data_IF_668358812811
#
_entry.id   IF_668358812811
#
_cell.length_a   1.000
_cell.length_b   1.000
_cell.length_c   1.000
_cell.angle_alpha   90.00
_cell.angle_beta   90.00
_cell.angle_gamma   90.00
#
_symmetry.space_group_name_H-M   'P 1'
#
loop_
_entity.id
_entity.type
_entity.pdbx_description
1 polymer ?
#
# COMPACT_ATOMS: atom_id res chain seq x y z
N UNK A 1 -11.52 7.43 26.82
CA UNK A 1 -11.70 6.19 25.99
C UNK A 1 -11.72 6.39 24.47
N UNK A 2 -10.67 6.20 23.88
CA UNK A 2 -10.91 6.06 22.10
C UNK A 2 -11.77 5.72 21.90
N UNK A 3 -12.46 5.91 20.72
CA UNK A 3 -13.64 5.24 20.27
C UNK A 3 -12.88 4.82 19.24
N UNK A 4 -13.36 3.41 19.20
CA UNK A 4 -12.92 2.45 17.92
C UNK A 4 -13.37 2.85 16.66
N UNK A 5 -12.36 3.52 16.21
CA UNK A 5 -12.65 4.22 15.21
C UNK A 5 -12.38 2.63 14.02
N UNK A 6 -13.30 2.37 13.23
CA UNK A 6 -13.23 1.38 12.25
C UNK A 6 -12.18 1.55 11.39
N UNK A 7 -11.25 1.30 11.16
CA UNK A 7 -10.18 1.05 9.94
C UNK A 7 -11.55 0.86 8.32
N UNK A 8 -11.28 2.09 7.22
CA UNK A 8 -12.46 1.72 6.34
C UNK A 8 -11.48 1.48 5.22
N UNK A 9 -11.81 0.60 4.36
CA UNK A 9 -10.58 0.26 3.13
C UNK A 9 -11.69 0.48 1.88
N UNK A 10 -10.73 1.06 0.70
CA UNK A 10 -11.56 0.66 -0.35
C UNK A 10 -11.04 -0.45 -1.01
N UNK A 11 -11.65 -1.43 -1.84
CA UNK A 11 -11.35 -2.58 -2.42
C UNK A 11 -11.81 -2.62 -3.74
N UNK A 12 -11.56 -3.32 -4.59
CA UNK A 12 -11.61 -3.91 -5.66
C UNK A 12 -11.33 -5.32 -6.29
N UNK A 13 -12.47 -5.89 -6.48
CA UNK A 13 -12.58 -6.99 -6.81
C UNK A 13 -11.60 -7.63 -8.13
N UNK A 14 -10.80 -8.48 -8.35
CA UNK A 14 -10.27 -8.56 -10.32
C UNK A 14 -11.17 -8.79 -11.32
N UNK A 15 -10.30 -8.07 -12.30
CA UNK A 15 -11.28 -8.90 -13.47
C UNK A 15 -10.76 -9.39 -14.16
N UNK A 16 -11.32 -10.40 -15.51
CA UNK A 16 -10.79 -11.39 -16.33
C UNK A 16 -9.11 -10.81 -16.85
N UNK A 17 -9.01 -10.00 -16.89
CA UNK A 17 -8.00 -8.75 -17.80
C UNK A 17 -6.92 -9.34 -16.67
N UNK A 18 -7.15 -9.35 -15.33
CA UNK A 18 -5.71 -10.15 -14.47
C UNK A 18 -4.54 -10.49 -15.12
N UNK A 19 -5.04 -11.70 -15.90
CA UNK A 19 -4.20 -11.94 -17.00
C UNK A 19 -2.84 -11.32 -17.49
N UNK A 20 -3.06 -10.11 -17.70
CA UNK A 20 -2.40 -9.28 -18.52
C UNK A 20 -2.06 -8.65 -17.77
N UNK A 21 -2.00 -8.51 -16.59
CA UNK A 21 -1.46 -7.38 -15.10
C UNK A 21 -0.01 -7.03 -15.70
N UNK A 22 0.32 -6.16 -15.54
CA UNK A 22 2.07 -5.18 -15.72
C UNK A 22 2.61 -6.27 -14.47
N UNK A 23 3.30 -7.16 -15.06
CA UNK A 23 4.32 -8.12 -14.02
C UNK A 23 5.60 -8.47 -14.78
N UNK A 24 6.84 -8.59 -13.85
CA UNK A 24 7.81 -8.78 -14.27
C UNK A 24 8.14 -10.22 -13.20
N UNK A 25 6.87 -11.15 -12.89
CA UNK A 25 6.96 -12.19 -12.07
C UNK A 25 7.24 -13.12 -13.28
N UNK A 26 8.01 -14.52 -12.59
CA UNK A 26 8.08 -15.46 -14.21
C UNK A 26 6.94 -16.61 -14.01
N UNK A 27 6.05 -16.62 -13.04
CA UNK A 27 5.07 -17.40 -13.26
C UNK A 27 3.46 -16.56 -13.31
N UNK A 28 3.76 -15.07 -14.32
CA UNK A 28 2.74 -14.23 -13.99
C UNK A 28 1.81 -14.79 -15.45
N UNK A 29 1.88 -15.83 -16.31
CA UNK A 29 1.06 -16.45 -17.23
C UNK A 29 0.64 -17.75 -16.14
N UNK A 30 0.63 -17.96 -15.78
CA UNK A 30 -0.08 -18.95 -14.49
C UNK A 30 -1.02 -18.55 -13.92
N UNK A 31 -1.40 -17.08 -13.63
CA UNK A 31 -2.44 -16.28 -13.63
C UNK A 31 -4.02 -16.35 -13.63
N UNK A 32 -4.63 -17.20 -12.59
CA UNK A 32 -6.26 -17.43 -12.94
C UNK A 32 -7.07 -16.14 -12.42
N UNK A 33 -7.41 -15.75 -12.98
CA UNK A 33 -8.63 -14.83 -12.04
C UNK A 33 -9.75 -15.50 -11.55
N UNK A 34 -10.43 -16.48 -11.77
CA UNK A 34 -11.22 -16.94 -11.36
C UNK A 34 -10.57 -17.31 -9.10
N UNK A 35 -9.32 -18.11 -9.38
CA UNK A 35 -8.75 -18.10 -8.14
C UNK A 35 -8.66 -16.50 -7.82
N UNK A 36 -8.20 -15.70 -8.13
CA UNK A 36 -7.53 -14.54 -7.86
C UNK A 36 -9.35 -13.95 -7.03
N UNK A 37 -9.90 -13.71 -8.14
CA UNK A 37 -11.08 -13.46 -7.14
C UNK A 37 -12.02 -14.34 -5.94
N UNK A 38 -11.29 -15.59 -5.77
CA UNK A 38 -11.90 -16.19 -4.75
C UNK A 38 -10.92 -15.76 -3.37
N UNK A 39 -9.83 -15.82 -4.24
CA UNK A 39 -8.41 -15.58 -2.69
C UNK A 39 -8.86 -13.82 -2.33
N UNK A 40 -9.37 -12.93 -3.21
CA UNK A 40 -9.51 -11.38 -3.51
C UNK A 40 -11.06 -11.62 -2.02
N UNK A 41 -11.54 -12.85 -2.59
CA UNK A 41 -13.16 -12.86 -1.28
C UNK A 41 -12.51 -13.08 0.02
N UNK A 42 -12.10 -13.85 0.29
CA UNK A 42 -11.51 -14.75 1.82
C UNK A 42 -10.59 -13.53 2.46
N UNK A 43 -9.24 -12.80 1.66
CA UNK A 43 -9.11 -11.50 2.05
C UNK A 43 -10.00 -10.18 2.78
N UNK A 44 -11.19 -10.30 1.98
CA UNK A 44 -12.43 -9.58 2.19
C UNK A 44 -12.96 -9.86 3.73
N UNK A 45 -13.32 -11.25 4.22
CA UNK A 45 -13.74 -11.84 4.88
C UNK A 45 -12.31 -12.01 5.88
N UNK A 46 -11.78 -12.02 5.98
CA UNK A 46 -10.89 -12.43 6.91
C UNK A 46 -11.07 -10.70 7.62
N UNK A 47 -10.59 -9.82 7.02
CA UNK A 47 -10.73 -8.23 7.21
C UNK A 47 -11.61 -7.67 7.54
N UNK A 48 -13.29 -8.07 7.26
CA UNK A 48 -14.32 -7.74 7.63
C UNK A 48 -14.29 -8.70 9.71
N UNK A 49 -13.79 -9.85 9.20
CA UNK A 49 -13.82 -10.20 10.81
C UNK A 49 -12.95 -10.18 11.81
N UNK A 50 -11.78 -9.65 11.32
CA UNK A 50 -11.18 -8.67 11.98
C UNK A 50 -11.09 -6.73 12.57
N UNK A 51 -12.76 -7.06 12.29
CA UNK A 51 -13.49 -5.31 12.44
C UNK A 51 -13.16 -4.47 11.42
N UNK A 52 -12.41 -4.70 10.34
CA UNK A 52 -12.23 -3.44 9.25
C UNK A 52 -13.63 -3.42 8.13
N UNK A 53 -13.92 -2.13 8.39
CA UNK A 53 -14.94 -1.80 6.99
C UNK A 53 -14.47 -2.33 5.71
N UNK A 54 -14.84 -2.76 5.01
CA UNK A 54 -14.85 -3.03 3.59
C UNK A 54 -15.86 -2.29 2.57
N UNK A 55 -15.06 -1.66 1.20
CA UNK A 55 -16.30 -0.84 0.81
C UNK A 55 -15.53 -1.33 -0.49
N UNK A 56 -16.53 -1.94 -1.42
CA UNK A 56 -16.14 -3.01 -2.65
C UNK A 56 -16.48 -2.21 -4.07
N UNK A 57 -15.42 -1.73 -4.89
CA UNK A 57 -15.83 -0.87 -5.99
C UNK A 57 -16.26 -2.43 -7.00
N UNK A 58 -16.97 -1.72 -8.14
CA UNK A 58 -17.63 -2.68 -8.89
C UNK A 58 -15.76 -3.46 -9.89
N UNK A 59 -15.69 -4.30 -10.26
CA UNK A 59 -14.55 -4.83 -11.42
C UNK A 59 -14.61 -3.96 -12.48
N UNK A 60 -12.95 -3.84 -12.73
CA UNK A 60 -13.16 -3.70 -14.10
C UNK A 60 -12.53 -4.39 -15.38
N UNK A 61 -13.24 -4.99 -16.29
CA UNK A 61 -13.23 -5.92 -17.11
C UNK A 61 -11.97 -5.76 -18.00
N UNK A 62 -11.30 -4.50 -18.31
CA UNK A 62 -10.77 -4.13 -19.28
C UNK A 62 -9.26 -3.58 -18.73
N UNK A 63 -9.12 -3.26 -17.37
CA UNK A 63 -7.88 -2.61 -16.87
C UNK A 63 -7.47 -3.41 -15.66
N UNK A 64 -6.44 -4.70 -16.48
CA UNK A 64 -5.43 -5.53 -15.72
C UNK A 64 -5.30 -5.17 -14.30
N UNK A 65 -4.82 -4.25 -14.23
CA UNK A 65 -4.36 -3.98 -12.38
C UNK A 65 -5.44 -3.13 -11.58
N UNK A 66 -6.65 -2.94 -12.33
CA UNK A 66 -7.45 -2.05 -11.18
C UNK A 66 -7.69 -3.07 -10.00
N UNK A 67 -7.24 -3.85 -9.80
CA UNK A 67 -7.27 -4.43 -8.12
C UNK A 67 -6.16 -4.26 -7.50
N UNK A 68 -5.33 -3.28 -7.82
CA UNK A 68 -4.30 -2.83 -7.00
C UNK A 68 -4.88 -1.40 -6.73
N UNK A 69 -5.40 -1.18 -6.18
CA UNK A 69 -6.03 0.09 -5.72
C UNK A 69 -5.22 1.01 -4.83
N UNK A 70 -4.44 0.72 -4.23
CA UNK A 70 -3.43 1.60 -3.32
C UNK A 70 -2.53 2.35 -4.06
N UNK A 71 -2.33 2.14 -5.61
CA UNK A 71 -1.52 3.01 -6.48
C UNK A 71 -2.17 4.08 -7.12
N UNK A 72 -3.66 4.12 -7.16
CA UNK A 72 -4.25 4.95 -7.56
C UNK A 72 -4.78 6.56 -6.52
N UNK A 73 -4.44 6.08 -5.30
CA UNK A 73 -5.21 7.11 -4.32
C UNK A 73 -4.61 6.95 -3.05
N UNK A 74 -3.90 7.94 -2.33
CA UNK A 74 -3.78 8.11 -0.90
C UNK A 74 -4.67 8.79 -0.01
N UNK A 75 -4.68 8.51 1.19
CA UNK A 75 -5.45 9.23 2.11
C UNK A 75 -4.36 9.57 3.61
N UNK A 76 -4.91 10.48 3.81
CA UNK A 76 -3.97 11.01 5.22
C UNK A 76 -5.17 11.48 5.97
N UNK A 77 -5.07 11.07 7.46
CA UNK A 77 -5.68 11.77 8.75
C UNK A 77 -4.59 12.87 9.07
N UNK A 78 -4.98 13.73 9.46
CA UNK A 78 -3.68 14.69 10.21
C UNK A 78 -3.09 13.53 11.47
N UNK A 79 -1.71 13.79 11.22
CA UNK A 79 -1.35 13.14 12.82
C UNK A 79 -1.99 13.21 14.15
N UNK A 80 -2.09 11.93 14.88
CA UNK A 80 -2.57 12.10 15.99
C UNK A 80 -4.09 12.07 16.31
N UNK A 81 -4.86 12.60 14.40
CA UNK A 81 -6.45 12.54 13.80
C UNK A 81 -6.77 10.88 13.33
N UNK A 82 -7.72 10.61 13.35
CA UNK A 82 -8.18 9.31 12.81
C UNK A 82 -9.60 9.62 11.48
N UNK A 83 -9.40 10.80 11.17
CA UNK A 83 -10.59 11.02 10.38
C UNK A 83 -9.59 11.55 9.20
N UNK A 84 -9.94 11.44 7.91
CA UNK A 84 -9.10 11.76 6.41
C UNK A 84 -9.78 13.20 6.68
N UNK A 85 -8.31 13.64 5.94
CA UNK A 85 -8.44 15.28 6.12
C UNK A 85 -7.83 15.51 4.65
N UNK A 86 -6.69 14.92 4.17
CA UNK A 86 -6.59 14.98 2.50
C UNK A 86 -6.46 13.40 2.04
N UNK A 87 -7.20 13.72 0.68
CA UNK A 87 -6.95 12.87 -0.46
C UNK A 87 -6.22 13.27 -1.63
N UNK A 88 -5.17 11.78 -1.78
CA UNK A 88 -4.39 12.58 -3.00
C UNK A 88 -4.66 11.53 -4.16
N UNK A 89 -5.59 12.01 -5.30
CA UNK A 89 -5.46 11.29 -6.61
C UNK A 89 -4.04 11.18 -7.02
N UNK A 90 -3.44 10.13 -7.59
CA UNK A 90 -2.25 10.05 -8.02
C UNK A 90 -1.74 9.71 -9.67
N UNK A 91 -0.59 10.24 -9.95
CA UNK A 91 -0.73 9.32 -11.58
C UNK A 91 0.14 9.01 -11.74
N UNK A 92 -0.48 7.40 -12.15
CA UNK A 92 0.03 6.26 -12.23
C UNK A 92 1.65 6.74 -13.38
N UNK A 93 2.60 6.39 -12.96
CA UNK A 93 3.69 5.86 -13.89
C UNK A 93 3.75 5.14 -15.28
N UNK A 94 2.77 4.18 -14.82
CA UNK A 94 2.27 3.57 -16.32
C UNK A 94 1.14 3.75 -16.57
N UNK A 95 0.83 4.25 -17.78
CA UNK A 95 -0.06 5.04 -18.52
C UNK A 95 -1.30 4.33 -18.37
N UNK A 96 -1.13 3.00 -18.56
CA UNK A 96 -2.53 2.25 -18.95
C UNK A 96 -3.13 1.91 -17.64
N UNK A 97 -2.70 2.47 -16.42
CA UNK A 97 -3.69 2.63 -14.80
C UNK A 97 -4.09 3.92 -15.09
N UNK A 98 -3.49 5.45 -15.51
CA UNK A 98 -4.82 6.26 -15.34
C UNK A 98 -6.02 6.02 -15.37
N UNK A 99 -6.26 5.64 -16.19
CA UNK A 99 -7.69 4.98 -16.13
C UNK A 99 -8.91 4.94 -14.29
N UNK A 100 -7.94 4.16 -13.44
CA UNK A 100 -7.92 3.72 -12.60
C UNK A 100 -8.80 4.31 -11.47
N UNK A 101 -7.83 5.78 -11.77
CA UNK A 101 -7.78 6.47 -10.49
C UNK A 101 -9.24 7.05 -9.96
N UNK A 102 -9.86 7.61 -11.44
CA UNK A 102 -11.43 8.29 -11.39
C UNK A 102 -12.41 7.29 -10.77
N UNK A 103 -12.81 6.03 -10.60
CA UNK A 103 -13.54 5.28 -9.74
C UNK A 103 -13.64 5.09 -8.06
N UNK A 104 -11.62 5.47 -7.94
CA UNK A 104 -11.38 5.34 -6.77
C UNK A 104 -11.41 6.28 -5.89
N UNK A 105 -10.87 7.39 -6.67
CA UNK A 105 -11.19 8.43 -6.19
C UNK A 105 -12.66 9.28 -6.10
N UNK A 106 -13.96 9.11 -6.91
CA UNK A 106 -15.25 8.71 -6.30
C UNK A 106 -15.91 8.24 -5.93
N UNK A 107 -15.05 7.53 -4.86
CA UNK A 107 -15.70 6.73 -3.81
C UNK A 107 -15.04 7.43 -2.70
N UNK A 108 -13.47 7.60 -3.01
CA UNK A 108 -13.03 8.04 -1.33
C UNK A 108 -14.00 9.55 -1.15
N UNK A 109 -13.88 10.31 -1.60
CA UNK A 109 -15.16 11.66 -1.76
C UNK A 109 -16.18 11.34 -1.26
N UNK A 110 -16.66 9.79 -1.53
CA UNK A 110 -18.32 9.59 -0.87
C UNK A 110 -17.49 9.36 1.05
N UNK A 111 -16.22 8.36 0.97
CA UNK A 111 -16.37 8.34 2.32
C UNK A 111 -15.74 9.20 3.03
N UNK A 112 -15.32 9.99 2.56
CA UNK A 112 -14.55 11.16 3.50
C UNK A 112 -15.00 12.74 2.94
N UNK A 113 -16.28 13.19 2.65
CA UNK A 113 -16.56 14.20 2.16
C UNK A 113 -15.73 15.37 2.59
N UNK A 114 -15.26 15.57 3.83
CA UNK A 114 -14.57 16.80 4.55
C UNK A 114 -13.18 16.86 4.07
N UNK A 115 -12.60 16.00 3.34
CA UNK A 115 -11.03 16.22 3.01
C UNK A 115 -10.87 17.06 2.07
N UNK A 116 -9.97 17.35 2.02
CA UNK A 116 -9.30 18.24 0.73
C UNK A 116 -8.87 17.34 -0.26
N UNK A 117 -8.81 17.65 -1.40
CA UNK A 117 -8.52 16.37 -2.61
C UNK A 117 -7.48 17.34 -3.17
N UNK A 118 -6.39 16.50 -3.66
CA UNK A 118 -5.25 16.89 -4.09
C UNK A 118 -4.66 15.60 -5.71
N UNK A 119 -4.92 16.50 -7.12
CA UNK A 119 -3.94 15.51 -7.88
C UNK A 119 -2.77 15.45 -8.21
N UNK A 120 -1.84 14.51 -8.41
CA UNK A 120 -1.30 14.58 -8.72
C UNK A 120 -0.84 15.05 -10.57
N UNK A 121 -0.21 15.99 -10.98
CA UNK A 121 -0.62 16.73 -12.53
C UNK A 121 0.97 16.27 -13.15
N UNK A 122 1.03 16.46 -14.75
CA UNK A 122 2.46 16.37 -15.09
C UNK A 122 3.22 17.91 -14.80
N UNK A 123 4.23 17.27 -15.14
CA UNK A 123 4.95 16.59 -15.45
C UNK A 123 5.33 15.29 -13.92
N UNK A 124 5.14 15.63 -13.24
CA UNK A 124 5.16 14.53 -11.73
C UNK A 124 4.69 12.85 -12.24
N UNK A 125 4.58 11.39 -11.82
CA UNK A 125 3.99 10.47 -11.73
C UNK A 125 4.34 10.35 -10.49
N UNK A 126 3.46 9.09 -9.84
CA UNK A 126 3.38 8.85 -8.77
C UNK A 126 2.44 7.78 -8.85
N UNK A 127 2.61 6.64 -8.15
CA UNK A 127 2.12 5.37 -7.27
C UNK A 127 2.13 5.45 -5.75
N UNK A 128 1.09 4.87 -5.68
CA UNK A 128 0.72 4.74 -3.95
C UNK A 128 1.60 3.73 -3.21
N UNK A 129 1.78 2.52 -4.32
CA UNK A 129 3.08 1.99 -3.70
C UNK A 129 3.87 2.14 -3.50
N UNK A 130 4.83 3.32 -3.68
CA UNK A 130 6.44 4.66 -3.48
C UNK A 130 5.68 5.07 -1.82
N UNK A 131 4.62 5.16 -1.33
CA UNK A 131 4.53 5.55 -0.43
C UNK A 131 3.90 5.35 0.99
N UNK A 132 5.16 5.72 2.27
CA UNK A 132 4.61 4.94 3.47
C UNK A 132 4.05 5.78 4.62
N UNK A 133 3.43 5.39 4.90
CA UNK A 133 2.75 6.39 6.08
C UNK A 133 2.76 5.96 7.52
N UNK A 134 3.54 6.83 8.24
CA UNK A 134 3.61 6.02 9.94
C UNK A 134 4.70 7.87 10.97
N UNK A 135 4.05 7.67 11.87
CA UNK A 135 4.24 8.64 12.71
C UNK A 135 4.73 9.90 12.67
N UNK A 136 3.53 10.11 11.56
CA UNK A 136 3.62 11.76 11.06
C UNK A 136 5.11 11.69 9.66
N UNK A 137 5.18 11.08 9.50
CA UNK A 137 6.03 10.67 8.24
C UNK A 137 5.17 9.98 7.23
N UNK A 138 5.99 10.56 6.03
CA UNK A 138 5.70 10.44 4.90
C UNK A 138 6.98 9.87 4.12
N UNK A 139 7.68 8.64 4.02
CA UNK A 139 8.55 8.22 3.14
C UNK A 139 7.76 8.09 1.83
N UNK A 140 8.43 8.38 0.55
CA UNK A 140 8.35 8.33 -0.69
C UNK A 140 9.73 8.05 -1.48
N UNK A 141 9.09 7.22 -2.21
CA UNK A 141 9.82 6.29 -3.12
C UNK A 141 9.85 7.12 -4.19
N UNK A 142 11.25 7.41 -4.93
CA UNK A 142 11.58 7.75 -6.24
C UNK A 142 11.93 6.45 -7.00
N UNK A 143 11.39 6.37 -7.68
CA UNK A 143 11.66 4.57 -8.68
C UNK A 143 11.10 4.91 -10.43
N UNK A 144 11.19 3.57 -10.63
CA UNK A 144 10.79 3.70 -12.42
C UNK A 144 9.62 4.08 -12.50
N UNK A 145 8.18 4.34 -11.32
CA UNK A 145 6.89 4.64 -11.40
C UNK A 145 6.81 6.38 -10.88
N UNK A 146 7.42 6.57 -9.93
CA UNK A 146 7.36 7.71 -9.32
C UNK A 146 8.68 8.53 -9.17
N UNK A 147 8.16 9.34 -10.31
CA UNK A 147 9.51 10.77 -10.45
C UNK A 147 9.68 11.50 -9.12
N UNK A 148 11.01 12.31 -9.38
CA UNK A 148 10.92 13.11 -8.26
C UNK A 148 10.13 14.32 -8.41
N UNK A 149 9.41 14.90 -9.23
CA UNK A 149 8.51 15.94 -9.44
C UNK A 149 7.10 15.41 -8.97
N UNK A 150 6.97 14.02 -8.93
CA UNK A 150 5.38 14.07 -8.30
C UNK A 150 5.44 13.71 -6.78
N UNK A 151 7.11 13.02 -6.79
CA UNK A 151 7.25 13.03 -5.11
C UNK A 151 6.90 14.51 -4.24
N UNK A 152 7.73 15.47 -5.06
CA UNK A 152 7.41 16.73 -4.69
C UNK A 152 6.23 17.28 -4.45
N UNK A 153 5.40 16.76 -5.31
CA UNK A 153 4.20 17.29 -5.63
C UNK A 153 3.35 16.91 -4.01
N UNK A 154 3.36 15.34 -3.63
CA UNK A 154 2.83 14.95 -2.61
C UNK A 154 3.66 15.39 -1.31
N UNK A 155 5.42 15.67 -1.39
CA UNK A 155 5.64 16.14 -0.40
C UNK A 155 4.96 17.99 0.27
N UNK A 156 5.02 18.35 -0.37
CA UNK A 156 4.18 19.91 -0.38
C UNK A 156 2.78 19.46 -0.04
N UNK A 157 1.91 18.86 -0.81
CA UNK A 157 0.70 18.53 -0.36
C UNK A 157 0.40 18.23 1.09
N UNK A 158 1.45 17.63 1.33
CA UNK A 158 0.87 16.79 2.77
C UNK A 158 1.45 17.28 4.00
N UNK A 159 2.99 18.01 3.67
CA UNK A 159 3.61 19.31 4.67
C UNK A 159 2.32 20.30 5.47
N UNK A 160 1.70 20.66 4.14
CA UNK A 160 0.15 21.75 4.76
C UNK A 160 -0.38 20.90 5.41
N UNK A 161 -0.60 19.72 5.63
CA UNK A 161 -1.72 18.77 7.17
C UNK A 161 -0.47 18.32 8.16
N UNK A 162 0.81 18.82 8.44
CA UNK A 162 1.51 18.27 9.25
C UNK A 162 2.40 17.23 9.35
N UNK A 163 2.62 16.76 8.24
CA UNK A 163 3.53 15.45 7.70
C UNK A 163 5.01 15.99 7.32
N UNK A 164 5.45 15.32 7.73
CA UNK A 164 7.43 15.34 7.47
C UNK A 164 7.51 14.13 6.38
N UNK A 165 7.90 14.84 5.20
CA UNK A 165 8.18 14.22 3.52
C UNK A 165 9.37 13.75 3.71
N UNK A 166 9.88 12.90 3.00
CA UNK A 166 11.32 12.26 2.56
C UNK A 166 11.69 11.60 1.57
N UNK A 167 12.56 11.75 0.79
CA UNK A 167 12.03 11.25 -0.77
C UNK A 167 13.40 9.97 -0.75
N UNK A 168 13.04 9.28 -0.78
CA UNK A 168 13.68 7.73 -0.83
C UNK A 168 14.20 6.98 -2.24
N UNK A 169 15.28 6.63 -2.21
CA UNK A 169 15.79 6.39 -3.45
C UNK A 169 15.20 4.84 -3.71
N UNK A 170 14.93 4.46 -4.61
CA UNK A 170 14.19 3.18 -5.63
C UNK A 170 14.33 2.66 -6.31
N UNK A 171 15.75 1.68 -6.49
CA UNK A 171 16.69 1.17 -7.45
C UNK A 171 16.58 -0.09 -7.97
N UNK A 172 16.02 -1.22 -7.46
CA UNK A 172 15.68 -2.38 -7.26
C UNK A 172 14.88 -3.17 -7.27
N UNK A 173 13.77 -2.40 -7.13
CA UNK A 173 12.50 -3.02 -6.75
C UNK A 173 10.94 -2.34 -7.60
N UNK A 174 9.67 -2.68 -7.46
CA UNK A 174 8.53 -2.01 -8.00
C UNK A 174 8.47 -1.10 -7.57
N UNK A 175 8.57 -0.87 -6.07
CA UNK A 175 7.92 0.59 -5.41
C UNK A 175 8.82 0.16 -4.04
N UNK A 176 8.71 1.46 -2.85
CA UNK A 176 9.03 1.36 -2.18
C UNK A 176 8.38 0.06 -1.15
N UNK A 177 6.60 0.09 -1.09
CA UNK A 177 6.64 -0.70 -0.04
C UNK A 177 6.14 -1.89 -0.01
N UNK A 178 7.34 -2.62 -1.74
CA UNK A 178 7.76 -3.93 -1.98
C UNK A 178 8.80 -4.25 -0.92
N UNK A 179 9.58 -3.23 -0.24
CA UNK A 179 10.50 -4.06 0.42
C UNK A 179 10.37 -3.03 2.19
N UNK A 180 9.37 -2.52 2.30
CA UNK A 180 9.41 -1.87 3.89
C UNK A 180 7.74 -1.67 3.69
N UNK A 181 6.84 -2.05 4.90
CA UNK A 181 5.99 -1.44 5.06
C UNK A 181 5.28 -1.36 6.55
N UNK A 182 4.38 -0.25 6.81
CA UNK A 182 4.26 0.16 8.07
C UNK A 182 3.57 -1.05 8.85
N UNK A 183 3.34 -1.12 10.23
CA UNK A 183 3.02 -2.03 10.83
C UNK A 183 1.97 -1.14 12.15
N UNK A 184 2.92 0.15 12.70
CA UNK A 184 2.34 0.70 13.43
C UNK A 184 3.02 2.10 13.13
N UNK A 185 2.78 3.41 13.59
CA UNK A 185 3.37 4.72 14.12
C UNK A 185 4.99 4.57 14.10
N UNK A 186 5.36 3.39 14.89
CA UNK A 186 6.75 3.63 15.57
C UNK A 186 7.41 1.59 15.28
N UNK A 187 6.84 1.10 14.79
CA UNK A 187 7.24 -0.15 13.58
C UNK A 187 7.41 -0.59 12.17
N UNK A 188 8.40 -0.86 11.83
CA UNK A 188 8.57 -1.03 10.52
C UNK A 188 8.49 -2.85 10.53
N UNK A 189 8.12 -3.41 9.41
CA UNK A 189 8.89 -4.62 8.76
C UNK A 189 9.03 -4.23 7.31
N UNK A 190 10.56 -5.00 7.11
CA UNK A 190 11.11 -4.74 5.95
C UNK A 190 12.30 -5.58 5.64
N UNK A 191 13.10 -6.13 4.04
CA UNK A 191 13.64 -6.12 3.75
C UNK A 191 15.06 -5.35 4.31
N UNK A 192 16.50 -6.00 4.27
CA UNK A 192 17.79 -4.94 4.40
C UNK A 192 17.80 -4.07 3.36
N UNK A 193 17.43 -4.31 1.94
CA UNK A 193 17.74 -3.35 0.74
C UNK A 193 16.23 -2.28 0.89
N UNK A 194 14.97 -2.69 1.65
CA UNK A 194 13.99 -1.73 2.04
C UNK A 194 14.06 -0.66 2.92
N UNK A 195 14.76 -1.28 3.99
CA UNK A 195 14.95 -0.30 5.05
C UNK A 195 16.47 0.71 4.40
N UNK A 196 17.34 0.36 3.97
CA UNK A 196 18.58 0.72 3.09
C UNK A 196 17.72 1.92 1.94
N UNK A 197 17.11 1.39 1.42
CA UNK A 197 15.98 2.88 0.64
C UNK A 197 15.74 4.20 1.63
N UNK A 198 15.37 3.70 3.28
CA UNK A 198 14.78 4.39 4.18
C UNK A 198 16.08 5.38 4.83
N UNK A 199 17.38 4.76 4.55
CA UNK A 199 18.53 5.04 5.28
C UNK A 199 19.19 6.04 4.82
N UNK A 200 18.74 5.74 3.20
CA UNK A 200 19.51 6.91 2.18
C UNK A 200 18.63 8.25 2.06
N UNK A 201 17.65 8.31 2.89
CA UNK A 201 17.00 9.60 2.79
C UNK A 201 17.23 10.25 4.26
N UNK A 202 17.88 9.78 5.09
CA UNK A 202 18.43 10.22 6.32
C UNK A 202 18.10 9.37 7.59
N UNK A 203 18.35 10.00 8.74
CA UNK A 203 18.40 9.30 9.77
C UNK A 203 16.87 9.81 10.96
N UNK A 204 16.43 11.15 9.86
CA UNK A 204 15.15 11.78 10.27
C UNK A 204 13.26 10.65 9.78
N UNK A 205 14.34 9.93 8.93
CA UNK A 205 12.64 9.12 8.04
C UNK A 205 12.42 8.22 8.63
N UNK A 206 13.66 7.12 9.98
CA UNK A 206 13.40 6.23 10.54
C UNK A 206 14.31 6.43 11.86
N UNK A 207 14.13 7.05 12.99
CA UNK A 207 14.80 7.72 13.58
C UNK A 207 15.01 6.16 14.92
N UNK A 208 15.68 6.17 15.51
CA UNK A 208 16.37 5.02 16.58
C UNK A 208 15.11 4.52 17.58
N UNK A 209 14.08 5.28 17.62
CA UNK A 209 12.50 5.21 18.17
C UNK A 209 11.99 4.70 17.33
N UNK A 210 12.08 4.15 16.04
CA UNK A 210 10.58 3.51 15.24
C UNK A 210 11.76 1.69 14.87
N UNK A 211 10.99 0.84 15.49
CA UNK A 211 11.40 -0.29 15.41
C UNK A 211 11.65 -0.93 14.24
N UNK A 212 12.42 -1.93 14.00
CA UNK A 212 12.68 -2.09 12.32
C UNK A 212 12.47 -4.08 12.80
N UNK A 213 11.47 -4.74 12.42
CA UNK A 213 11.17 -5.93 12.18
C UNK A 213 12.04 -6.42 10.64
N UNK A 214 13.25 -6.94 10.50
CA UNK A 214 14.02 -7.13 9.77
C UNK A 214 14.14 -8.60 9.37
N UNK A 215 13.31 -8.93 7.80
CA UNK A 215 13.52 -10.44 7.22
C UNK A 215 14.30 -10.08 6.04
N UNK A 216 14.84 -11.17 5.29
CA UNK A 216 15.83 -11.73 4.52
C UNK A 216 15.28 -11.20 2.93
N UNK A 217 16.16 -10.46 1.71
CA UNK A 217 15.70 -10.04 0.82
C UNK A 217 15.36 -10.78 -0.06
N UNK A 218 15.53 -12.50 0.22
CA UNK A 218 14.68 -13.71 -0.63
C UNK A 218 13.42 -13.53 0.10
N UNK A 219 12.71 -13.45 0.85
CA UNK A 219 11.98 -12.90 1.77
C UNK A 219 11.03 -12.24 1.30
N UNK A 220 11.13 -11.22 0.44
CA UNK A 220 11.02 -9.42 0.19
C UNK A 220 8.96 -9.63 0.24
N UNK A 221 8.39 -10.42 -0.48
CA UNK A 221 6.99 -10.15 -0.50
C UNK A 221 6.58 -10.68 0.81
N UNK A 222 7.23 -11.08 1.49
CA UNK A 222 6.77 -11.03 3.23
C UNK A 222 6.99 -9.83 3.97
N UNK A 223 7.41 -9.02 3.32
CA UNK A 223 7.78 -7.63 3.54
C UNK A 223 6.48 -6.93 3.37
N UNK A 224 5.75 -7.05 2.25
CA UNK A 224 4.18 -6.61 2.02
C UNK A 224 2.77 -7.22 3.34
N UNK A 225 3.00 -5.95 4.00
CA UNK A 225 2.24 -6.63 5.65
C UNK A 225 1.42 -5.90 5.55
N UNK A 226 -0.12 -6.18 5.45
CA UNK A 226 -1.07 -5.03 5.69
C UNK A 226 -1.68 -4.79 7.54
N UNK A 227 -0.98 -4.29 7.80
CA UNK A 227 -2.01 -4.04 9.39
C UNK A 227 -3.09 -2.89 9.69
N UNK A 228 -4.27 -4.16 9.94
CA UNK A 228 -5.27 -3.23 10.26
C UNK A 228 -5.98 -4.32 11.11
N UNK A 229 -7.49 -3.64 11.96
CA UNK A 229 -8.35 -4.19 12.92
C UNK A 229 -6.98 -5.24 13.46
N UNK A 230 -5.84 -4.51 14.20
CA UNK A 230 -5.27 -5.33 15.46
C UNK A 230 -4.57 -6.92 14.84
N UNK A 231 -4.49 -6.71 13.39
CA UNK A 231 -3.79 -7.67 13.04
C UNK A 231 -3.00 -7.76 11.87
N UNK A 232 -2.13 -8.23 11.23
CA UNK A 232 -1.29 -8.40 10.57
C UNK A 232 -1.32 -9.60 9.38
N UNK A 233 -1.87 -9.00 8.47
CA UNK A 233 -2.47 -9.95 6.93
C UNK A 233 -1.04 -10.13 6.02
N UNK A 234 -0.36 -11.40 5.97
CA UNK A 234 0.66 -11.92 5.00
C UNK A 234 0.21 -12.84 3.87
N UNK A 235 0.16 -12.56 2.93
CA UNK A 235 0.02 -13.68 2.09
C UNK A 235 1.30 -14.76 2.63
N UNK A 236 0.81 -16.15 2.07
CA UNK A 236 1.16 -17.52 2.64
C UNK A 236 2.35 -17.64 1.84
N UNK A 237 3.03 -18.30 2.26
CA UNK A 237 4.56 -18.90 1.68
C UNK A 237 5.67 -17.86 2.31
N UNK A 238 5.38 -17.05 3.29
CA UNK A 238 6.86 -16.47 3.92
C UNK A 238 6.82 -16.83 5.37
N UNK A 239 7.36 -17.79 5.55
CA UNK A 239 7.67 -18.42 6.78
C UNK A 239 8.01 -17.35 8.26
N UNK A 240 9.31 -17.11 7.54
CA UNK A 240 10.14 -15.91 7.84
C UNK A 240 9.40 -14.77 8.47
N UNK A 241 8.54 -14.54 7.92
CA UNK A 241 7.75 -13.00 8.21
C UNK A 241 7.11 -13.19 9.10
N UNK A 242 6.34 -14.29 9.23
CA UNK A 242 5.20 -14.68 10.17
C UNK A 242 6.28 -14.89 11.52
N UNK A 243 7.28 -15.70 11.32
CA UNK A 243 7.74 -15.88 12.87
C UNK A 243 8.34 -14.60 13.16
N UNK A 244 8.67 -13.70 12.32
CA UNK A 244 9.47 -12.34 12.83
C UNK A 244 8.12 -11.60 13.41
N UNK A 245 6.98 -11.69 13.09
CA UNK A 245 5.85 -10.83 13.48
C UNK A 245 5.20 -11.56 14.28
N UNK A 246 5.19 -12.56 14.85
CA UNK A 246 4.84 -13.40 16.12
C UNK A 246 6.00 -12.90 17.28
N UNK A 247 7.19 -13.07 16.58
CA UNK A 247 8.36 -12.83 17.76
C UNK A 247 8.01 -11.47 18.54
N UNK A 248 7.66 -10.38 17.41
CA UNK A 248 7.42 -8.86 17.82
C UNK A 248 6.30 -8.96 18.75
N UNK A 249 5.24 -10.16 18.83
CA UNK A 249 3.90 -9.58 19.72
C UNK A 249 2.53 -9.65 18.91
N UNK A 250 2.75 -9.48 17.13
CA UNK A 250 1.71 -9.11 16.62
C UNK A 250 0.66 -10.42 16.00
N UNK A 251 -0.61 -10.12 16.04
CA UNK A 251 -1.30 -11.01 15.56
C UNK A 251 -1.32 -11.21 14.14
N UNK A 252 -0.87 -12.26 13.76
CA UNK A 252 -0.71 -12.71 12.57
C UNK A 252 -2.32 -13.78 12.04
N UNK A 253 -2.17 -12.69 10.57
CA UNK A 253 -3.21 -14.05 9.57
C UNK A 253 -2.58 -14.21 8.26
N UNK A 254 -2.74 -15.35 7.91
CA UNK A 254 -1.65 -15.68 6.41
C UNK A 254 -3.15 -15.86 5.62
N UNK A 255 -2.63 -15.12 4.52
CA UNK A 255 -3.56 -15.05 3.60
C UNK A 255 -3.41 -15.73 2.20
N UNK A 256 -3.81 -16.51 1.24
CA UNK A 256 -4.02 -17.30 0.34
C UNK A 256 -3.91 -15.83 -1.08
N UNK A 257 -2.21 -15.67 -1.72
CA UNK A 257 -2.74 -14.25 -2.51
C UNK A 257 -1.81 -14.79 -3.85
N UNK A 258 -1.28 -15.72 -3.89
CA UNK A 258 -0.32 -16.44 -4.89
C UNK A 258 -0.82 -15.75 -6.52
N UNK A 259 -2.01 -15.91 -6.73
CA UNK A 259 -2.50 -15.13 -7.94
C UNK A 259 -2.05 -13.55 -7.96
N UNK A 260 -2.13 -12.76 -6.91
CA UNK A 260 -1.66 -11.63 -6.88
C UNK A 260 0.20 -11.35 -6.64
N UNK A 261 0.45 -12.18 -5.85
CA UNK A 261 2.20 -12.29 -6.35
C UNK A 261 2.43 -12.69 -7.49
N UNK A 262 1.81 -13.77 -8.25
CA UNK A 262 2.31 -13.52 -9.96
C UNK A 262 2.08 -12.42 -10.64
N UNK A 263 1.63 -11.04 -9.81
CA UNK A 263 1.33 -10.28 -10.61
C UNK A 263 2.19 -8.89 -9.92
N UNK A 264 2.83 -9.67 -9.26
CA UNK A 264 4.24 -8.63 -8.40
C UNK A 264 3.19 -7.39 -7.02
N UNK A 265 1.83 -7.77 -6.89
CA UNK A 265 1.13 -7.42 -5.49
C UNK A 265 1.06 -8.53 -4.86
N UNK A 266 0.99 -7.69 -3.16
CA UNK A 266 0.70 -7.93 -2.25
C UNK A 266 -0.43 -7.39 -1.24
N UNK A 267 -0.89 -8.08 -0.20
CA UNK A 267 -2.04 -7.73 0.32
C UNK A 267 -1.97 -6.04 0.66
N UNK A 268 -1.06 -5.32 0.77
CA UNK A 268 -1.39 -3.70 1.00
C UNK A 268 -1.47 -3.20 -0.58
N UNK A 269 -1.02 -3.78 -1.42
CA UNK A 269 -1.61 -3.57 -2.97
C UNK A 269 -2.83 -3.44 -3.14
N UNK A 270 -3.70 -4.14 -2.22
CA UNK A 270 -5.67 -4.53 -2.68
C UNK A 270 -6.09 -3.16 -1.71
N UNK A 271 -5.08 -2.35 -1.03
CA UNK A 271 -5.92 -1.48 -0.56
C UNK A 271 -5.99 0.15 -0.20
N UNK A 272 -6.43 0.80 -0.15
CA UNK A 272 -6.87 2.01 0.29
C UNK A 272 -7.65 2.57 1.28
N UNK A 273 -6.50 2.76 2.23
CA UNK A 273 -6.96 3.15 3.69
C UNK A 273 -7.72 4.74 3.89
N UNK A 274 -9.14 4.80 4.42
CA UNK A 274 -10.07 5.66 3.99
C UNK A 274 -10.10 6.46 5.74
#
# INVERSE_FOLDING_TARGET
MVENSVVRLIMRPPGDALRRALSGHPDRDRIDPERARSQHAALVEALETAGVAVTLLPPEADMPDACFTSDTLLAFPRPGELQTALVVATLPGAPTRRPEVPSVLACARRMAPGADVVEIRDPGTLDGGDVIIFGGRVAIGVSARTNEAGARQLATAVGRFGYRAFLCPVDDRLHLASGVTPLSARRLIGTRSGFQSLDAAGPEVAPDDVERLVIEDAAAGGANVLAAGGRCFVARGFPSAVETLASAGESVVEVELDEFLFADGGPTCLVVAI
#
